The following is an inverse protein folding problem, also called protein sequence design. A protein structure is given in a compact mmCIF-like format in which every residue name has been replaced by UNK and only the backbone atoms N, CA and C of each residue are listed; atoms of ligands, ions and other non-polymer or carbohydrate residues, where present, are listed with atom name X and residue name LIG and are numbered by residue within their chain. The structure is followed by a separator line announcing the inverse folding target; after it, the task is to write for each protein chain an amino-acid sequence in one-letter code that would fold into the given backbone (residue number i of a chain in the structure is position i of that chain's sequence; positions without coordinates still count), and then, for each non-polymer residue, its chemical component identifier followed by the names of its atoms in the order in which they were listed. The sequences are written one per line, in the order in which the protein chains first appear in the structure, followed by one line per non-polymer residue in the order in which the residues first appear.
data_IF_744761403361
#
_entry.id   IF_744761403361
#
_cell.length_a   1.000
_cell.length_b   1.000
_cell.length_c   1.000
_cell.angle_alpha   90.00
_cell.angle_beta   90.00
_cell.angle_gamma   90.00
#
_symmetry.space_group_name_H-M   'P 1'
#
loop_
_entity.id
_entity.type
_entity.pdbx_description
1 polymer ?
#
# COMPACT_ATOMS: atom_id res chain seq x y z
N UNK A 1 -13.54 42.02 -5.99
CA UNK A 1 -13.76 40.52 -5.68
C UNK A 1 -12.38 39.67 -5.37
N UNK A 2 -11.49 40.07 -4.64
CA UNK A 2 -10.19 39.35 -4.52
C UNK A 2 -10.26 37.92 -4.65
N UNK A 3 -10.07 37.48 -5.23
CA UNK A 3 -9.08 35.98 -5.46
C UNK A 3 -8.49 35.30 -4.54
N UNK A 4 -8.69 34.57 -3.13
CA UNK A 4 -7.92 34.06 -2.29
C UNK A 4 -7.01 33.06 -3.40
N UNK A 5 -5.73 33.64 -4.12
CA UNK A 5 -4.30 32.47 -4.41
C UNK A 5 -4.03 31.91 -2.73
N UNK A 6 -4.97 30.83 -3.07
CA UNK A 6 -4.55 29.21 -2.29
C UNK A 6 -3.07 28.85 -2.85
N UNK A 7 -2.28 29.15 -2.38
CA UNK A 7 -0.78 28.87 -2.67
C UNK A 7 -1.09 27.03 -2.42
N UNK A 8 -0.99 26.80 -3.41
CA UNK A 8 -0.22 25.04 -3.75
C UNK A 8 0.57 24.99 -2.35
N UNK A 9 0.19 23.63 -1.79
CA UNK A 9 1.24 22.89 -0.48
C UNK A 9 2.61 22.74 -1.30
N UNK A 10 3.66 23.03 -0.26
CA UNK A 10 4.96 23.18 -0.72
C UNK A 10 4.80 21.19 -0.38
N UNK A 11 5.84 20.61 -1.54
CA UNK A 11 6.00 18.86 -1.36
C UNK A 11 5.87 18.43 0.11
N UNK A 12 6.99 19.12 1.18
CA UNK A 12 7.23 18.43 2.02
C UNK A 12 5.60 18.49 3.20
N UNK A 13 4.56 19.87 3.04
CA UNK A 13 3.57 19.44 3.01
C UNK A 13 2.14 18.57 3.07
N UNK A 14 2.51 18.47 1.88
CA UNK A 14 2.03 16.82 0.98
C UNK A 14 2.52 15.55 1.60
N UNK A 15 3.16 15.50 1.68
CA UNK A 15 3.75 14.00 1.93
C UNK A 15 3.66 13.88 3.69
N UNK A 16 3.27 15.36 4.14
CA UNK A 16 3.09 14.99 5.48
C UNK A 16 1.55 14.88 5.55
N UNK A 17 0.95 15.34 5.10
CA UNK A 17 -0.29 15.32 5.38
C UNK A 17 -1.20 13.99 4.27
N UNK A 18 -0.29 13.45 3.55
CA UNK A 18 -0.64 11.89 2.96
C UNK A 18 -0.23 10.59 3.92
N UNK A 19 0.73 11.01 5.02
CA UNK A 19 1.09 10.08 5.89
C UNK A 19 -0.09 10.18 6.77
N UNK A 20 -0.23 11.45 7.30
CA UNK A 20 -1.15 12.04 8.17
C UNK A 20 -2.73 11.06 7.89
N UNK A 21 -2.91 11.24 6.78
CA UNK A 21 -4.62 10.51 6.47
C UNK A 21 -4.01 8.40 6.20
N UNK A 22 -3.39 8.41 5.62
CA UNK A 22 -3.06 7.09 5.70
C UNK A 22 -2.56 6.26 7.10
N UNK A 23 -2.45 6.94 8.18
CA UNK A 23 -2.50 6.64 8.92
C UNK A 23 -4.07 6.33 9.95
N UNK A 24 -4.84 7.00 9.43
CA UNK A 24 -6.58 6.80 9.89
C UNK A 24 -6.61 5.60 8.97
N UNK A 25 -6.09 5.29 8.05
CA UNK A 25 -6.97 4.12 7.50
C UNK A 25 -7.02 2.55 8.00
N UNK A 26 -7.44 1.81 8.46
CA UNK A 26 -7.65 0.50 9.02
C UNK A 26 -6.36 -0.10 8.60
N UNK A 27 -6.24 -1.35 9.34
CA UNK A 27 -4.84 -2.34 9.15
C UNK A 27 -5.25 -3.42 8.08
N UNK A 28 -6.80 -3.83 7.47
CA UNK A 28 -7.46 -4.14 6.45
C UNK A 28 -7.42 -2.76 5.34
N UNK A 29 -6.61 -2.84 4.39
CA UNK A 29 -7.41 -1.59 3.48
C UNK A 29 -8.45 -1.20 3.02
N UNK A 30 -9.44 -0.04 3.43
CA UNK A 30 -10.53 -0.21 2.92
C UNK A 30 -10.99 -0.63 1.62
N UNK A 31 -12.58 -1.23 2.16
CA UNK A 31 -13.13 -1.52 0.79
C UNK A 31 -12.50 -3.20 0.38
N UNK A 32 -11.69 -3.41 1.33
CA UNK A 32 -11.06 -5.13 0.76
C UNK A 32 -12.04 -5.77 2.09
N UNK A 33 -12.82 -6.60 1.37
CA UNK A 33 -13.66 -7.71 2.44
C UNK A 33 -12.62 -9.28 2.57
N UNK A 34 -12.67 -9.99 3.50
CA UNK A 34 -12.55 -11.15 3.42
C UNK A 34 -12.96 -11.99 2.79
N UNK A 35 -12.28 -13.17 1.84
CA UNK A 35 -12.44 -13.95 1.23
C UNK A 35 -12.11 -14.94 0.79
N UNK A 36 -12.61 -16.09 0.71
CA UNK A 36 -11.82 -17.42 1.20
C UNK A 36 -10.85 -17.53 -0.39
N UNK A 37 -11.15 -16.89 -1.76
CA UNK A 37 -10.57 -16.91 -3.13
C UNK A 37 -9.18 -15.98 -2.56
N UNK A 38 -8.80 -15.17 -1.43
CA UNK A 38 -7.14 -14.32 -0.75
C UNK A 38 -7.66 -15.22 0.51
N UNK A 39 -7.32 -16.20 1.10
CA UNK A 39 -7.10 -16.30 2.57
C UNK A 39 -5.79 -15.59 2.72
N UNK A 40 -5.74 -15.31 4.13
CA UNK A 40 -4.62 -14.60 4.67
C UNK A 40 -5.23 -12.97 5.27
N UNK A 41 -4.07 -12.28 5.92
CA UNK A 41 -4.24 -11.37 6.73
C UNK A 41 -3.63 -10.32 6.33
N UNK A 42 -4.23 -9.09 5.94
CA UNK A 42 -3.72 -7.77 6.06
C UNK A 42 -3.70 -7.08 6.87
N UNK A 43 -1.86 -6.65 7.22
CA UNK A 43 -1.15 -5.86 8.01
C UNK A 43 -1.30 -4.13 6.87
N UNK A 44 -1.13 -3.29 7.90
CA UNK A 44 -0.13 -2.34 7.70
C UNK A 44 1.26 -2.20 8.02
N UNK A 45 2.00 -1.82 6.63
CA UNK A 45 2.91 -1.68 6.78
C UNK A 45 3.85 -0.51 7.02
N UNK A 46 3.38 0.39 6.23
CA UNK A 46 3.43 1.88 5.91
C UNK A 46 2.12 2.95 5.88
N UNK A 47 2.00 3.89 6.46
CA UNK A 47 2.54 5.14 7.24
C UNK A 47 2.81 3.99 8.89
N UNK A 48 3.97 3.77 9.29
CA UNK A 48 4.20 2.95 10.98
C UNK A 48 3.69 4.24 11.60
N UNK A 49 2.96 3.66 13.41
CA UNK A 49 2.58 3.85 14.12
C UNK A 49 3.89 4.76 14.63
N UNK A 50 3.54 5.95 15.05
CA UNK A 50 4.65 6.61 15.61
C UNK A 50 5.68 6.25 16.85
N UNK A 51 5.31 5.30 17.41
CA UNK A 51 6.55 4.57 17.93
C UNK A 51 7.43 3.44 17.53
N UNK A 52 7.04 3.15 16.75
CA UNK A 52 7.83 1.84 15.73
C UNK A 52 8.52 2.98 14.16
N UNK A 53 10.31 3.32 14.51
CA UNK A 53 10.46 3.45 13.45
C UNK A 53 11.05 2.83 12.28
N UNK A 54 10.90 1.14 12.91
CA UNK A 54 11.18 0.10 11.34
C UNK A 54 9.60 -0.10 10.74
N UNK A 55 9.73 0.08 9.27
CA UNK A 55 8.71 0.06 8.29
C UNK A 55 9.41 -0.79 7.03
N UNK A 56 8.39 -1.70 6.91
CA UNK A 56 8.54 -2.92 5.81
C UNK A 56 8.74 -1.71 4.52
N UNK A 57 9.63 -2.58 4.21
CA UNK A 57 9.83 -1.67 2.50
C UNK A 57 10.34 -2.64 1.18
N UNK A 58 10.14 -2.62 -0.10
CA UNK A 58 10.48 -3.18 -0.77
C UNK A 58 11.80 -3.37 -1.82
N UNK A 59 12.43 -4.89 -2.12
CA UNK A 59 13.42 -4.35 -1.97
C UNK A 59 13.64 -5.33 -4.26
N UNK A 60 15.00 -5.39 -5.19
CA UNK A 60 15.16 -5.99 -5.82
C UNK A 60 15.69 -7.47 -5.22
N UNK A 61 15.08 -8.43 -5.56
CA UNK A 61 16.21 -9.55 -5.48
C UNK A 61 17.47 -9.46 -6.21
N UNK A 62 18.67 -9.77 -4.86
CA UNK A 62 19.56 -9.51 -5.18
C UNK A 62 20.48 -8.20 -4.62
N UNK A 63 19.97 -7.16 -4.66
CA UNK A 63 20.05 -5.60 -3.84
C UNK A 63 20.00 -5.24 -3.02
N UNK A 64 21.03 -4.82 -2.24
CA UNK A 64 20.74 -4.14 -0.93
C UNK A 64 20.89 -2.63 -0.88
N UNK A 65 21.35 -2.17 -1.95
CA UNK A 65 21.05 -0.37 -1.95
C UNK A 65 20.21 -0.21 -2.20
N UNK A 66 18.61 -1.06 -3.10
CA UNK A 66 18.05 0.07 -3.23
C UNK A 66 16.41 -0.05 -2.88
N UNK A 67 16.04 0.41 -1.93
CA UNK A 67 14.84 -0.10 -0.85
C UNK A 67 13.66 1.19 -1.79
N UNK A 68 12.72 0.59 -2.24
CA UNK A 68 11.25 1.07 -2.45
C UNK A 68 10.98 1.46 -1.04
N UNK A 69 10.06 2.77 -0.67
CA UNK A 69 9.48 2.87 0.74
C UNK A 69 8.45 3.59 -0.25
N UNK A 70 6.88 3.35 -0.53
CA UNK A 70 5.94 3.68 -0.47
C UNK A 70 5.18 4.67 0.32
N UNK A 71 4.20 5.72 0.00
CA UNK A 71 3.95 6.66 0.54
C UNK A 71 2.89 6.00 1.74
N UNK A 72 2.02 4.74 1.53
CA UNK A 72 1.18 3.81 2.19
C UNK A 72 1.74 2.17 1.82
N UNK A 73 2.08 1.43 2.60
CA UNK A 73 2.42 0.06 2.63
C UNK A 73 1.20 -0.86 2.68
N UNK A 74 0.33 -1.75 2.16
CA UNK A 74 -0.38 -2.87 3.24
C UNK A 74 0.10 -4.06 2.49
N UNK A 75 0.69 -4.98 3.48
CA UNK A 75 0.53 -6.45 3.11
C UNK A 75 0.27 -7.27 3.35
N UNK A 76 -0.43 -8.21 2.88
CA UNK A 76 -1.31 -9.37 2.53
C UNK A 76 -0.62 -11.01 2.81
N UNK A 77 -0.42 -11.20 3.93
CA UNK A 77 0.09 -12.49 4.09
C UNK A 77 -0.27 -13.74 3.82
N UNK A 78 -0.17 -14.72 2.85
CA UNK A 78 -0.12 -15.93 2.99
C UNK A 78 -0.60 -16.85 3.95
N UNK A 79 -1.12 -18.17 4.18
CA UNK A 79 -1.30 -19.02 5.71
C UNK A 79 -0.26 -20.10 5.21
N UNK A 80 0.14 -20.77 4.48
CA UNK A 80 0.34 -21.74 4.31
C UNK A 80 2.35 -21.19 4.40
N UNK A 81 3.37 -21.59 5.40
CA UNK A 81 4.16 -21.42 5.88
C UNK A 81 5.44 -22.58 4.52
N UNK A 82 4.53 -23.16 3.85
CA UNK A 82 5.66 -23.96 2.87
C UNK A 82 5.56 -23.24 1.96
N UNK A 83 4.87 -22.37 1.50
CA UNK A 83 4.52 -21.69 0.58
C UNK A 83 4.46 -19.98 1.18
N UNK A 84 5.17 -19.99 1.16
CA UNK A 84 5.73 -18.22 2.25
C UNK A 84 5.65 -16.97 0.56
N UNK A 85 4.83 -16.22 0.59
CA UNK A 85 4.50 -15.11 0.20
C UNK A 85 3.87 -13.85 0.69
N UNK A 86 3.96 -12.40 -0.01
CA UNK A 86 2.81 -11.74 0.26
C UNK A 86 2.75 -11.03 -0.78
N UNK A 87 1.45 -10.54 -1.03
CA UNK A 87 0.52 -9.27 -1.75
C UNK A 87 0.91 -8.53 -1.22
N UNK A 88 0.68 -6.77 -2.23
CA UNK A 88 0.90 -5.96 -1.81
C UNK A 88 0.17 -4.77 -2.33
N UNK A 89 -0.26 -3.84 -1.48
CA UNK A 89 -0.94 -2.56 -1.69
C UNK A 89 -0.59 -1.51 -1.44
N UNK A 90 -0.04 -0.90 -2.44
CA UNK A 90 1.03 0.42 -2.27
C UNK A 90 0.41 1.68 -2.94
N UNK A 91 0.34 2.86 -1.78
CA UNK A 91 0.29 4.53 -2.21
C UNK A 91 0.84 5.01 -2.16
N UNK A 92 0.79 5.68 -3.27
CA UNK A 92 2.01 6.81 -3.94
C UNK A 92 1.41 8.06 -4.38
N UNK A 93 1.47 9.09 -3.30
CA UNK A 93 1.02 10.32 -4.07
C UNK A 93 2.22 11.03 -4.67
N UNK A 94 1.58 11.28 -6.03
CA UNK A 94 2.53 11.90 -6.99
C UNK A 94 2.27 13.34 -7.71
N UNK A 95 3.11 14.29 -6.82
CA UNK A 95 3.10 15.78 -6.61
C UNK A 95 2.92 16.63 -8.23
N UNK A 96 3.95 15.75 -9.17
CA UNK A 96 3.99 15.96 -10.58
C UNK A 96 4.18 14.96 -11.44
N UNK A 97 4.00 14.93 -12.65
CA UNK A 97 4.41 13.53 -14.14
C UNK A 97 5.68 13.31 -13.62
N UNK A 98 6.65 13.83 -13.76
CA UNK A 98 8.20 13.32 -13.53
C UNK A 98 8.47 12.49 -12.24
N UNK A 99 7.46 12.64 -11.19
CA UNK A 99 7.64 11.86 -9.80
C UNK A 99 6.85 10.79 -10.14
N UNK A 100 5.49 10.78 -10.96
CA UNK A 100 4.55 9.66 -11.06
C UNK A 100 5.15 8.94 -12.12
N UNK A 101 5.88 8.89 -12.95
CA UNK A 101 7.42 8.03 -14.11
C UNK A 101 7.81 7.65 -12.83
N UNK A 102 8.65 8.27 -11.91
CA UNK A 102 9.56 7.55 -10.90
C UNK A 102 9.12 6.89 -10.66
N UNK A 103 7.89 6.79 -9.75
CA UNK A 103 7.34 6.18 -8.79
C UNK A 103 6.81 5.21 -9.68
N UNK A 104 6.00 4.82 -10.87
CA UNK A 104 5.72 4.05 -11.44
C UNK A 104 6.85 2.87 -11.93
N UNK A 105 7.84 3.49 -12.41
CA UNK A 105 9.37 2.69 -12.84
C UNK A 105 9.58 1.18 -12.09
N UNK A 106 9.42 1.69 -10.30
CA UNK A 106 9.90 1.10 -9.23
C UNK A 106 8.70 -0.11 -8.91
N UNK A 107 7.63 0.00 -9.45
CA UNK A 107 6.46 -0.77 -9.82
C UNK A 107 5.66 -1.99 -10.65
N UNK A 108 6.97 -2.18 -11.87
CA UNK A 108 6.32 -2.48 -12.99
C UNK A 108 6.90 -4.46 -12.62
N UNK A 109 5.99 -5.03 -12.78
CA UNK A 109 5.85 -6.48 -12.76
C UNK A 109 6.61 -6.99 -13.65
N UNK A 110 6.19 -6.49 -15.07
CA UNK A 110 6.56 -6.93 -15.80
C UNK A 110 8.27 -6.81 -16.42
N UNK A 111 8.89 -6.27 -15.62
CA UNK A 111 10.20 -6.54 -15.42
C UNK A 111 10.78 -6.30 -14.36
N UNK A 112 10.29 -6.55 -13.63
CA UNK A 112 10.74 -6.93 -12.41
C UNK A 112 10.49 -7.95 -11.12
N UNK A 113 10.73 -8.58 -10.63
CA UNK A 113 10.34 -9.27 -9.29
C UNK A 113 10.22 -8.60 -8.32
N UNK A 114 10.14 -8.16 -6.92
CA UNK A 114 10.08 -7.72 -5.31
C UNK A 114 9.87 -8.25 -4.57
N UNK A 115 10.80 -8.09 -3.58
CA UNK A 115 11.13 -9.32 -2.50
C UNK A 115 10.57 -7.61 -1.38
N UNK A 116 9.28 -8.06 -0.21
CA UNK A 116 9.13 -7.65 0.83
C UNK A 116 10.13 -7.77 1.94
N UNK A 117 10.27 -7.05 2.93
CA UNK A 117 11.74 -7.06 3.94
C UNK A 117 10.90 -6.71 5.01
N UNK A 118 10.24 -7.21 6.21
CA UNK A 118 9.45 -7.28 7.42
C UNK A 118 10.64 -7.19 8.61
N UNK A 119 10.84 -6.04 9.24
CA UNK A 119 12.11 -5.80 10.20
C UNK A 119 12.15 -6.60 11.27
N UNK A 120 12.57 -7.30 11.73
CA UNK A 120 12.43 -7.66 13.27
C UNK A 120 11.46 -6.78 14.30
N UNK A 121 11.86 -5.28 13.92
CA UNK A 121 10.82 -4.32 15.59
C UNK A 121 10.08 -4.77 14.75
N UNK A 122 9.49 -4.41 13.37
CA UNK A 122 8.05 -4.49 12.95
C UNK A 122 7.07 -5.45 13.12
N UNK A 123 7.89 -7.00 13.04
CA UNK A 123 7.34 -8.15 13.96
C UNK A 123 7.42 -8.58 15.01
N UNK A 124 7.57 -7.59 15.78
CA UNK A 124 7.30 -7.72 17.56
C UNK A 124 6.06 -7.18 17.81
N UNK A 125 6.11 -5.97 17.13
CA UNK A 125 4.99 -4.90 17.68
C UNK A 125 3.84 -5.32 17.62
N UNK A 126 3.09 -5.27 18.08
CA UNK A 126 1.45 -4.96 17.93
C UNK A 126 0.78 -5.35 16.79
N UNK A 127 -0.14 -6.00 16.43
CA UNK A 127 -0.69 -5.76 14.95
C UNK A 127 -1.52 -5.32 15.20
N UNK A 128 -2.48 -4.48 16.31
CA UNK A 128 -3.74 -3.78 16.54
C UNK A 128 -3.61 -2.55 17.98
N UNK A 129 -3.85 -1.70 18.12
CA UNK A 129 -4.03 -0.74 18.45
C UNK A 129 -4.08 -1.50 20.03
N UNK A 130 -5.28 -2.07 20.32
CA UNK A 130 -6.58 -3.21 21.29
C UNK A 130 -5.44 -4.29 21.48
N UNK A 131 -5.17 -4.58 21.23
CA UNK A 131 -4.37 -6.37 20.97
C UNK A 131 -2.64 -6.28 21.07
N UNK A 132 -1.85 -6.57 21.94
CA UNK A 132 -0.84 -6.47 22.06
C UNK A 132 -0.29 -7.81 21.50
N UNK A 133 -0.79 -8.82 20.67
CA UNK A 133 -0.40 -9.72 20.00
C UNK A 133 0.61 -9.09 18.67
N UNK A 134 1.44 -9.55 19.03
CA UNK A 134 2.86 -9.12 17.91
C UNK A 134 2.26 -10.05 16.16
N UNK A 135 2.85 -8.63 15.57
CA UNK A 135 2.31 -9.18 14.04
C UNK A 135 2.72 -10.80 13.79
N UNK A 136 4.13 -11.15 14.28
CA UNK A 136 4.47 -12.66 13.47
C UNK A 136 3.62 -14.08 13.95
N UNK A 137 3.25 -13.69 15.29
CA UNK A 137 2.17 -14.31 15.12
C UNK A 137 0.72 -14.40 14.37
N UNK A 138 -0.04 -12.98 14.05
CA UNK A 138 -0.93 -13.23 13.14
C UNK A 138 -0.62 -13.59 11.66
N UNK A 139 0.75 -13.37 11.25
CA UNK A 139 1.12 -13.48 10.06
C UNK A 139 1.28 -15.01 10.12
N UNK A 140 1.67 -16.17 10.99
CA UNK A 140 1.67 -17.53 11.03
C UNK A 140 2.21 -18.15 9.98
N UNK A 141 3.26 -17.15 9.56
CA UNK A 141 3.99 -17.67 8.40
C UNK A 141 5.29 -18.49 9.02
N UNK A 142 5.55 -18.53 10.45
CA UNK A 142 7.19 -18.28 11.25
C UNK A 142 5.96 -19.55 12.07
N UNK A 143 7.05 -20.12 12.61
CA UNK A 143 6.94 -21.11 13.83
C UNK A 143 7.75 -20.53 15.21
N UNK A 144 8.53 -19.43 14.99
CA UNK A 144 9.23 -19.21 16.51
C UNK A 144 9.63 -17.62 16.29
N UNK A 145 9.51 -17.14 17.09
CA UNK A 145 9.59 -15.61 17.29
C UNK A 145 11.05 -15.31 16.28
N UNK A 146 11.02 -14.67 15.56
CA UNK A 146 11.91 -13.79 14.45
C UNK A 146 12.94 -13.35 15.27
N UNK A 147 14.46 -14.06 14.81
CA UNK A 147 15.49 -13.23 15.49
C UNK A 147 15.90 -12.30 13.91
N UNK A 148 15.44 -12.71 13.48
CA UNK A 148 16.11 -11.81 11.28
C UNK A 148 14.77 -11.73 10.85
N UNK A 149 14.73 -10.68 10.18
CA UNK A 149 14.33 -10.09 9.06
C UNK A 149 13.58 -11.04 8.53
N UNK A 150 11.52 -11.32 8.01
CA UNK A 150 11.46 -11.74 7.40
C UNK A 150 11.04 -11.16 5.93
N UNK A 151 11.67 -11.76 4.86
CA UNK A 151 11.62 -11.66 3.53
C UNK A 151 10.93 -12.20 2.84
N UNK A 152 9.95 -12.18 2.05
CA UNK A 152 8.77 -12.86 1.17
C UNK A 152 8.89 -12.06 -0.28
N UNK A 153 8.52 -13.17 -1.30
CA UNK A 153 8.39 -12.67 -2.71
C UNK A 153 7.23 -11.92 -2.65
N UNK A 154 7.36 -11.08 -3.17
CA UNK A 154 5.74 -10.19 -3.67
C UNK A 154 4.95 -11.31 -4.93
N UNK A 155 3.84 -11.47 -4.66
CA UNK A 155 3.44 -12.12 -5.52
C UNK A 155 2.28 -11.23 -6.47
N UNK A 156 1.47 -10.72 -5.74
CA UNK A 156 0.42 -9.58 -6.72
C UNK A 156 0.65 -8.25 -6.37
N UNK A 157 1.24 -7.24 -7.00
CA UNK A 157 1.44 -5.84 -6.91
C UNK A 157 -0.07 -5.16 -7.28
N UNK A 158 -0.22 -4.27 -6.42
CA UNK A 158 -1.44 -3.31 -6.75
C UNK A 158 -1.00 -1.96 -5.98
N UNK A 159 -1.11 -1.29 -7.06
CA UNK A 159 -0.45 0.41 -6.67
C UNK A 159 -1.92 1.61 -7.47
N UNK A 160 -1.95 1.99 -6.18
CA UNK A 160 -3.11 3.34 -6.20
C UNK A 160 -2.00 4.75 -6.21
N UNK A 161 -2.07 5.44 -7.20
CA UNK A 161 -1.46 6.76 -7.65
C UNK A 161 -2.49 8.13 -7.27
N UNK A 162 -2.08 8.67 -6.18
CA UNK A 162 -2.85 9.43 -6.17
C UNK A 162 -1.96 11.28 -6.99
N UNK A 163 -3.14 11.44 -7.26
CA UNK A 163 -2.19 12.80 -8.85
C UNK A 163 -3.17 14.08 -8.63
N UNK A 164 -2.31 15.52 -8.42
CA UNK A 164 -3.30 16.75 -8.24
C UNK A 164 -4.14 16.59 -9.33
N UNK A 165 -5.19 17.21 -9.06
CA UNK A 165 -6.23 17.64 -10.79
C UNK A 165 -5.78 17.64 -11.92
N UNK A 166 -4.64 18.65 -12.00
CA UNK A 166 -4.18 18.83 -13.19
C UNK A 166 -3.45 17.47 -14.01
N UNK A 167 -2.71 16.95 -13.14
CA UNK A 167 -1.95 15.78 -13.97
C UNK A 167 -2.90 14.39 -14.47
N UNK A 168 -4.18 14.37 -13.30
CA UNK A 168 -5.08 13.35 -12.82
C UNK A 168 -5.87 13.63 -14.44
N UNK A 169 -6.29 14.57 -14.56
CA UNK A 169 -7.56 14.91 -16.16
C UNK A 169 -6.63 14.39 -17.20
N UNK A 170 -5.51 14.83 -17.11
CA UNK A 170 -4.87 15.01 -18.49
C UNK A 170 -3.98 13.37 -18.67
N UNK A 171 -4.09 12.92 -17.42
CA UNK A 171 -3.71 11.44 -17.18
C UNK A 171 -4.54 10.39 -17.88
N UNK A 172 -5.77 10.78 -17.42
CA UNK A 172 -7.03 9.65 -17.45
C UNK A 172 -7.56 10.16 -18.57
N UNK A 173 -7.40 11.46 -19.73
CA UNK A 173 -7.87 11.41 -21.07
C UNK A 173 -6.49 10.74 -21.79
N UNK A 174 -5.49 10.58 -21.32
CA UNK A 174 -4.45 9.66 -22.80
C UNK A 174 -4.16 8.92 -22.79
N UNK A 175 -3.73 8.43 -21.46
CA UNK A 175 -3.15 7.24 -21.05
C UNK A 175 -3.99 6.24 -20.18
N UNK A 176 -3.31 4.71 -20.25
CA UNK A 176 -4.03 3.53 -20.15
C UNK A 176 -3.04 3.24 -18.58
N UNK A 177 -3.69 3.32 -17.81
CA UNK A 177 -3.08 2.33 -17.00
C UNK A 177 -3.01 0.95 -16.98
N UNK A 178 -1.68 0.48 -16.59
CA UNK A 178 -1.21 -1.07 -16.62
C UNK A 178 -2.05 -1.95 -15.70
N UNK A 179 -2.30 -3.11 -15.80
CA UNK A 179 -3.04 -4.10 -14.58
C UNK A 179 -3.57 -4.05 -13.21
N UNK A 180 -1.86 -3.60 -12.64
CA UNK A 180 -1.81 -3.22 -11.04
C UNK A 180 -2.06 -1.81 -10.89
N UNK A 181 -2.09 -1.18 -11.77
CA UNK A 181 -1.91 0.03 -11.73
C UNK A 181 -3.15 1.12 -11.24
N UNK A 182 -3.69 1.58 -10.79
CA UNK A 182 -4.87 2.50 -9.65
C UNK A 182 -4.83 3.73 -10.21
N UNK A 183 -5.70 4.26 -9.99
CA UNK A 183 -5.27 5.98 -9.91
C UNK A 183 -6.68 6.64 -9.04
N UNK A 184 -6.22 7.62 -8.35
CA UNK A 184 -7.68 8.50 -7.71
C UNK A 184 -6.63 10.27 -7.83
N UNK A 185 -7.37 10.90 -7.68
CA UNK A 185 -7.60 12.76 -7.38
C UNK A 185 -6.49 12.54 -5.71
N UNK A 186 -5.90 13.41 -6.20
CA UNK A 186 -4.83 14.00 -4.53
C UNK A 186 -6.01 14.21 -3.69
N UNK A 187 -7.02 15.34 -3.92
CA UNK A 187 -7.85 15.47 -3.06
C UNK A 187 -9.00 14.39 -2.36
N UNK A 188 -8.77 13.47 -3.28
CA UNK A 188 -10.01 12.20 -2.29
C UNK A 188 -8.89 11.64 -1.81
N UNK A 189 -7.65 11.20 -1.89
CA UNK A 189 -6.84 10.47 -0.98
C UNK A 189 -6.45 11.30 0.25
N UNK A 190 -6.22 12.92 0.41
CA UNK A 190 -5.79 13.69 1.43
C UNK A 190 -6.87 13.88 2.05
N UNK A 191 -8.87 13.86 1.61
CA UNK A 191 -9.65 13.68 2.35
C UNK A 191 -9.72 13.78 3.85
N UNK A 192 -9.83 14.31 4.89
CA UNK A 192 -10.07 14.03 6.43
C UNK A 192 -10.44 12.57 6.38
N UNK A 193 -11.58 11.74 5.93
CA UNK A 193 -11.94 10.53 6.18
C UNK A 193 -11.87 9.96 4.73
N UNK A 194 -10.58 9.72 4.18
CA UNK A 194 -10.38 9.29 2.45
C UNK A 194 -11.21 8.07 2.56
N UNK A 195 -10.82 7.17 3.80
CA UNK A 195 -11.07 5.59 4.13
C UNK A 195 -12.17 5.56 4.22
N UNK A 196 -13.49 6.35 4.60
CA UNK A 196 -14.87 5.93 4.09
C UNK A 196 -15.17 6.57 2.90
N UNK A 197 -14.84 7.16 2.05
CA UNK A 197 -15.03 7.55 0.82
C UNK A 197 -15.82 6.47 -0.13
N UNK A 198 -16.99 6.46 -0.44
CA UNK A 198 -17.34 5.54 -1.18
C UNK A 198 -16.72 4.72 -2.07
N UNK A 199 -16.33 5.76 -3.29
CA UNK A 199 -15.43 5.82 -4.12
C UNK A 199 -14.07 5.55 -4.18
N UNK A 200 -13.76 5.42 -3.28
CA UNK A 200 -12.34 5.29 -2.88
C UNK A 200 -12.61 3.70 -2.49
N UNK A 201 -13.28 3.40 -1.58
CA UNK A 201 -13.55 1.97 -1.35
C UNK A 201 -13.42 1.19 -2.41
N UNK A 202 -14.89 1.73 -3.31
CA UNK A 202 -14.53 0.85 -4.55
C UNK A 202 -13.52 0.68 -5.30
N UNK A 203 -12.36 2.21 -5.06
CA UNK A 203 -11.19 1.58 -6.11
C UNK A 203 -10.46 0.32 -5.43
N UNK A 204 -9.95 0.62 -4.20
CA UNK A 204 -9.49 0.03 -3.31
C UNK A 204 -10.08 -1.57 -3.17
N UNK A 205 -11.21 -1.80 -3.33
CA UNK A 205 -11.69 -3.33 -3.39
C UNK A 205 -11.63 -3.85 -5.15
N UNK A 206 -11.70 -2.90 -6.11
CA UNK A 206 -11.00 -3.30 -7.30
C UNK A 206 -9.55 -4.34 -7.46
N UNK A 207 -9.06 -3.30 -6.82
CA UNK A 207 -7.25 -3.77 -5.91
C UNK A 207 -7.12 -5.10 -5.44
N UNK A 208 -8.49 -5.46 -5.38
CA UNK A 208 -8.19 -6.92 -4.85
C UNK A 208 -8.27 -7.95 -5.85
N UNK A 209 -6.73 -8.90 -5.07
CA UNK A 209 -6.46 -10.17 -6.08
C UNK A 209 -8.28 -10.79 -6.18
N UNK A 210 -8.69 -10.77 -5.09
CA UNK A 210 -9.94 -11.63 -4.85
C UNK A 210 -10.69 -11.09 -6.89
N UNK A 211 -10.67 -10.03 -6.64
CA UNK A 211 -11.68 -9.74 -7.84
C UNK A 211 -11.26 -9.62 -9.33
N UNK A 212 -10.13 -10.77 -9.41
CA UNK A 212 -9.40 -11.14 -10.62
C UNK A 212 -10.76 -12.77 -10.95
N UNK A 213 -11.54 -12.85 -9.71
CA UNK A 213 -12.16 -14.55 -9.98
C UNK A 213 -13.43 -14.03 -9.96
N UNK A 214 -14.28 -14.56 -10.87
CA UNK A 214 -15.88 -14.56 -10.86
C UNK A 214 -16.43 -15.34 -9.41
N UNK A 215 -17.18 -14.68 -9.26
CA UNK A 215 -18.03 -15.27 -7.85
C UNK A 215 -19.41 -16.15 -8.87
N UNK A 216 -19.38 -17.78 -8.36
CA UNK A 216 -19.94 -18.65 -8.94
C UNK A 216 -21.15 -18.94 -7.81
N UNK A 217 -22.55 -18.80 -8.34
CA UNK A 217 -23.43 -18.79 -8.01
C UNK A 217 -23.74 -20.19 -6.90
N UNK A 218 -24.28 -19.20 -5.85
CA UNK A 218 -24.54 -19.97 -4.71
C UNK A 218 -25.44 -21.62 -4.95
#
# INVERSE_FOLDING_TARGET
MRETLRSEPCHVQLDGLVRNRLLQWPQRPPGHQSSPKQPGIWLRGRPADRASSANPFLKLPGSNRLRTLPDGLWLHFGTDPRDPYCDILCIEACSSLANLLDKRSRFAPTTSSLLAVCPVAWLLAPGQPDDPTPRWKLIQLLKAEPTVPLTLPVRDIRVIYGLKNRHYMGFASSQMPQAHEYFCPMDALTAERSHENPAMQALIARASAASNFMLLPD
#
